data_IF_891487541954
#
_entry.id   IF_891487541954
#
_cell.length_a   1.000
_cell.length_b   1.000
_cell.length_c   1.000
_cell.angle_alpha   90.00
_cell.angle_beta   90.00
_cell.angle_gamma   90.00
#
_symmetry.space_group_name_H-M   'P 1'
#
loop_
_entity.id
_entity.type
_entity.pdbx_description
1 polymer ?
#
# COMPACT_ATOMS: atom_id res chain seq x y z
N UNK A 1 19.12 -5.28 9.08
CA UNK A 1 17.94 -5.81 8.72
C UNK A 1 16.57 -5.20 9.44
N UNK A 2 16.83 -3.72 8.74
CA UNK A 2 15.23 -3.00 9.23
C UNK A 2 14.83 -2.78 8.05
N UNK A 3 15.67 -3.09 6.91
CA UNK A 3 15.01 -2.50 5.60
C UNK A 3 13.89 -4.39 4.72
N UNK A 4 14.20 -5.36 5.36
CA UNK A 4 13.10 -6.43 4.78
C UNK A 4 11.88 -6.49 4.57
N UNK A 5 11.36 -5.70 5.95
CA UNK A 5 9.51 -5.63 6.28
C UNK A 5 8.43 -4.31 5.61
N UNK A 6 9.64 -3.72 4.46
CA UNK A 6 8.89 -2.42 3.90
C UNK A 6 8.77 -2.30 2.26
N UNK A 7 9.08 -3.76 1.99
CA UNK A 7 8.95 -4.14 0.47
C UNK A 7 7.55 -4.84 0.03
N UNK A 8 7.16 -5.16 0.86
CA UNK A 8 5.73 -5.85 0.47
C UNK A 8 4.28 -5.11 0.34
N UNK A 9 4.56 -4.23 -1.01
CA UNK A 9 3.48 -3.68 -2.09
C UNK A 9 2.52 -3.29 -1.07
N UNK A 10 2.67 -2.80 0.05
CA UNK A 10 1.84 -2.10 1.06
C UNK A 10 1.23 -2.49 1.99
N UNK A 11 1.96 -3.54 2.13
CA UNK A 11 0.63 -5.10 3.30
C UNK A 11 1.82 -5.03 4.47
N UNK A 12 2.82 -4.50 4.45
CA UNK A 12 3.69 -4.38 5.75
C UNK A 12 3.97 -3.25 5.98
N UNK A 13 3.28 -2.38 6.70
CA UNK A 13 3.59 -1.22 7.19
C UNK A 13 4.35 -0.90 8.56
N UNK A 14 4.95 -1.95 8.80
CA UNK A 14 5.71 -2.32 10.22
C UNK A 14 6.58 -3.37 10.02
N UNK A 15 7.64 -3.42 10.73
CA UNK A 15 8.78 -4.52 11.01
C UNK A 15 7.67 -5.45 12.29
N UNK A 16 7.23 -6.05 12.14
CA UNK A 16 6.81 -7.11 13.46
C UNK A 16 7.83 -7.45 14.16
N UNK A 17 7.97 -7.73 15.46
CA UNK A 17 8.75 -7.61 16.38
C UNK A 17 8.19 -8.91 17.37
N UNK A 18 8.62 -10.06 17.96
CA UNK A 18 8.31 -10.47 18.75
C UNK A 18 7.53 -10.16 19.85
N UNK A 19 7.94 -9.06 20.10
CA UNK A 19 7.31 -7.91 21.29
C UNK A 19 5.72 -7.00 20.59
N UNK A 20 5.11 -7.45 19.57
CA UNK A 20 3.52 -6.53 19.40
C UNK A 20 2.90 -7.99 19.51
N UNK A 21 1.87 -8.04 20.47
CA UNK A 21 0.86 -8.43 20.66
C UNK A 21 -0.23 -8.75 19.66
N UNK A 22 -0.60 -9.67 19.06
CA UNK A 22 -1.54 -9.99 17.73
C UNK A 22 -2.59 -9.90 18.95
N UNK A 23 -3.71 -9.47 18.31
CA UNK A 23 -5.06 -9.13 18.72
C UNK A 23 -6.29 -9.56 18.26
N UNK A 24 -6.88 -10.45 18.31
CA UNK A 24 -8.16 -10.82 17.96
C UNK A 24 -9.41 -9.67 17.90
N UNK A 25 -9.80 -9.96 17.14
CA UNK A 25 -11.17 -8.71 16.83
C UNK A 25 -12.18 -8.51 18.12
N UNK A 26 -12.03 -9.20 19.07
CA UNK A 26 -13.15 -8.80 20.36
C UNK A 26 -11.86 -8.52 21.24
N UNK A 27 -10.64 -8.19 21.13
CA UNK A 27 -9.49 -8.07 21.86
C UNK A 27 -9.80 -6.48 22.51
N UNK A 28 -9.95 -6.55 23.48
CA UNK A 28 -9.16 -4.64 23.70
C UNK A 28 -8.32 -4.40 24.13
N UNK A 29 -7.79 -3.00 23.94
CA UNK A 29 -6.89 -2.33 23.65
C UNK A 29 -6.83 -1.28 24.21
N UNK A 30 -5.72 -0.13 24.78
CA UNK A 30 -6.14 1.29 25.32
C UNK A 30 -5.62 2.35 24.16
N UNK A 31 -6.29 2.63 23.91
CA UNK A 31 -5.96 4.10 22.77
C UNK A 31 -7.46 5.16 22.47
N UNK A 32 -7.13 6.07 22.70
CA UNK A 32 -7.84 7.23 21.74
C UNK A 32 -6.63 8.23 21.25
N UNK A 33 -7.40 8.46 19.80
CA UNK A 33 -6.49 9.43 19.09
C UNK A 33 -6.97 10.91 20.05
N UNK A 34 -5.95 11.42 20.12
CA UNK A 34 -5.89 12.82 20.49
C UNK A 34 -6.05 14.18 19.81
N UNK A 35 -5.85 13.19 18.44
CA UNK A 35 -5.78 14.72 16.85
C UNK A 35 -4.43 15.50 17.10
N UNK A 36 -3.80 14.89 18.14
CA UNK A 36 -2.17 15.48 18.20
C UNK A 36 -1.22 15.43 16.72
N UNK A 37 -1.78 15.03 15.45
CA UNK A 37 -0.73 14.88 14.72
C UNK A 37 0.41 14.05 14.87
N UNK A 38 0.50 13.49 15.83
CA UNK A 38 2.19 12.82 16.07
C UNK A 38 2.34 11.67 14.86
N UNK A 39 1.46 10.84 14.48
CA UNK A 39 1.95 9.88 13.57
C UNK A 39 1.80 10.49 12.41
N UNK A 40 1.41 11.59 11.92
CA UNK A 40 1.97 12.47 10.61
C UNK A 40 2.96 13.31 10.43
N UNK A 41 4.23 13.25 11.81
CA UNK A 41 5.44 13.81 12.30
C UNK A 41 6.64 12.86 11.52
N UNK A 42 7.63 13.31 10.58
CA UNK A 42 8.63 12.29 10.80
C UNK A 42 8.18 10.66 10.17
N UNK A 43 7.67 11.03 9.17
CA UNK A 43 7.23 9.59 8.96
C UNK A 43 7.58 9.77 7.51
N UNK A 44 8.31 8.78 6.73
CA UNK A 44 8.79 8.36 5.75
C UNK A 44 8.40 6.56 5.12
N UNK A 45 7.93 6.48 5.99
CA UNK A 45 7.37 4.76 5.86
C UNK A 45 5.79 5.00 5.35
N UNK A 46 5.12 5.84 4.95
CA UNK A 46 3.53 5.54 4.91
C UNK A 46 3.47 5.21 3.38
N UNK A 47 3.62 3.81 3.36
CA UNK A 47 3.40 2.86 2.10
C UNK A 47 1.85 2.85 1.37
N UNK A 48 1.49 3.23 0.51
CA UNK A 48 0.01 3.41 -0.37
C UNK A 48 -0.12 2.13 -1.14
N UNK A 49 -1.20 1.75 -0.94
CA UNK A 49 -2.01 0.83 -1.79
C UNK A 49 -2.71 1.29 -3.22
N UNK A 50 -3.01 0.49 -4.34
CA UNK A 50 -3.62 1.14 -5.33
C UNK A 50 -4.65 1.48 -5.28
N UNK A 51 -5.61 1.28 -3.88
CA UNK A 51 -7.05 1.46 -3.35
C UNK A 51 -6.39 2.73 -2.53
N UNK A 52 -5.60 2.91 -1.64
CA UNK A 52 -5.38 4.02 -1.28
C UNK A 52 -5.37 5.54 -1.82
N UNK A 53 -4.16 5.41 -3.05
CA UNK A 53 -3.80 6.11 -4.20
C UNK A 53 -5.44 6.66 -4.72
N UNK A 54 -6.28 5.99 -4.93
CA UNK A 54 -7.63 6.00 -5.47
C UNK A 54 -8.50 6.56 -4.72
N UNK A 55 -8.57 6.31 -3.69
CA UNK A 55 -9.03 7.41 -2.75
C UNK A 55 -8.74 8.77 -2.35
N UNK A 56 -7.31 8.72 -2.32
CA UNK A 56 -7.03 10.21 -2.28
C UNK A 56 -7.71 11.15 -3.30
N UNK A 57 -7.15 10.39 -4.91
CA UNK A 57 -7.23 10.89 -6.09
C UNK A 57 -8.90 11.58 -5.78
N UNK A 58 -9.99 10.80 -5.61
CA UNK A 58 -11.12 10.77 -5.71
C UNK A 58 -11.68 12.03 -5.00
N UNK A 59 -10.62 12.01 -2.90
CA UNK A 59 -11.07 13.13 -2.49
C UNK A 59 -10.46 14.13 -3.22
N UNK A 60 -9.31 14.53 -3.75
CA UNK A 60 -8.69 15.49 -4.20
C UNK A 60 -9.23 16.01 -5.59
N UNK A 61 -9.93 15.04 -6.42
CA UNK A 61 -10.46 15.23 -8.01
C UNK A 61 -9.36 15.43 -8.44
N UNK A 62 -8.21 14.97 -8.07
CA UNK A 62 -6.77 15.17 -8.92
C UNK A 62 -7.01 13.54 -9.63
N UNK A 63 -6.41 13.18 -11.26
CA UNK A 63 -6.25 11.90 -11.77
C UNK A 63 -5.36 11.21 -10.91
N UNK A 64 -4.75 9.88 -10.73
CA UNK A 64 -4.14 9.32 -9.50
C UNK A 64 -2.67 9.46 -9.99
N UNK A 65 -2.29 9.63 -11.33
CA UNK A 65 -0.70 10.18 -11.62
C UNK A 65 -0.32 11.76 -10.94
N UNK A 66 -1.18 12.79 -11.31
CA UNK A 66 -1.22 13.80 -10.41
C UNK A 66 -0.84 13.74 -9.17
N UNK A 67 -1.57 12.70 -8.21
CA UNK A 67 -1.62 12.85 -6.77
C UNK A 67 -0.38 12.32 -6.65
N UNK A 68 0.16 11.22 -7.28
CA UNK A 68 1.34 10.31 -7.04
C UNK A 68 2.64 11.29 -7.14
N UNK A 69 2.40 11.92 -8.32
CA UNK A 69 3.52 13.19 -8.68
C UNK A 69 3.85 14.45 -7.29
N UNK A 70 2.76 14.90 -7.06
CA UNK A 70 2.43 16.00 -5.98
C UNK A 70 2.96 15.56 -5.24
N UNK A 71 2.51 14.16 -4.03
CA UNK A 71 1.86 14.16 -3.23
C UNK A 71 3.25 12.64 -2.45
N UNK A 72 3.79 11.56 -3.59
CA UNK A 72 4.59 10.37 -3.10
C UNK A 72 5.79 10.40 -3.57
N UNK A 73 6.42 9.55 -3.20
CA UNK A 73 7.85 9.16 -4.13
C UNK A 73 7.62 7.77 -4.39
N UNK A 74 7.95 7.69 -5.27
CA UNK A 74 8.37 5.93 -6.32
C UNK A 74 8.95 5.31 -6.34
N UNK A 75 9.35 4.30 -5.95
CA UNK A 75 10.67 3.34 -6.11
C UNK A 75 10.16 1.49 -6.58
N UNK A 76 11.02 1.04 -7.16
CA UNK A 76 10.89 -0.45 -6.72
C UNK A 76 11.20 -1.51 -5.58
N UNK A 77 10.61 -2.12 -5.00
CA UNK A 77 11.13 -3.13 -4.23
C UNK A 77 12.25 -3.46 -4.22
N UNK A 78 13.21 -3.84 -3.21
CA UNK A 78 14.31 -4.58 -3.43
C UNK A 78 14.11 -6.33 -3.22
N UNK A 79 12.89 -6.50 -2.41
CA UNK A 79 12.60 -8.11 -2.26
C UNK A 79 11.62 -8.37 -3.39
N UNK A 80 10.89 -7.58 -3.52
CA UNK A 80 9.23 -7.51 -3.44
C UNK A 80 9.63 -7.38 -5.70
N UNK A 81 10.15 -6.64 -5.45
CA UNK A 81 10.43 -6.02 -7.28
C UNK A 81 9.55 -5.51 -7.66
N UNK A 82 8.32 -5.37 -7.04
CA UNK A 82 7.11 -4.89 -7.27
C UNK A 82 7.59 -2.84 -6.93
N UNK A 83 6.53 -2.41 -7.86
CA UNK A 83 6.28 -0.75 -7.75
C UNK A 83 5.79 -0.44 -6.46
N UNK A 84 6.43 0.14 -5.70
CA UNK A 84 5.98 0.88 -4.47
C UNK A 84 5.92 2.42 -3.97
N UNK A 85 4.60 3.33 -3.91
CA UNK A 85 4.47 4.27 -3.47
C UNK A 85 4.40 4.49 -2.17
N UNK A 86 4.63 5.22 -2.04
CA UNK A 86 4.75 6.23 -0.34
C UNK A 86 4.81 7.56 -0.29
N UNK A 87 3.97 8.28 0.34
CA UNK A 87 3.81 9.40 1.28
C UNK A 87 5.09 10.07 1.50
N UNK A 88 5.36 11.17 0.48
CA UNK A 88 6.36 12.22 0.45
C UNK A 88 6.45 13.12 1.35
N UNK A 89 7.25 12.59 2.41
CA UNK A 89 7.17 13.91 3.42
C UNK A 89 7.81 15.28 3.44
N UNK A 90 7.18 16.74 3.64
CA UNK A 90 7.60 18.15 3.09
C UNK A 90 8.83 18.00 3.93
N UNK A 91 10.13 18.21 3.31
CA UNK A 91 11.23 18.87 4.22
C UNK A 91 11.42 20.12 4.81
N UNK A 92 10.81 20.92 4.40
CA UNK A 92 10.50 22.41 5.09
C UNK A 92 9.75 22.76 5.53
N UNK A 93 8.99 20.98 6.43
CA UNK A 93 8.14 20.97 7.00
C UNK A 93 8.55 20.30 7.99
N UNK A 94 9.81 19.88 8.16
CA UNK A 94 10.79 18.96 9.56
C UNK A 94 10.31 17.72 9.18
N UNK A 95 9.67 17.18 7.89
CA UNK A 95 9.82 15.77 7.26
C UNK A 95 8.49 15.41 7.51
N UNK A 96 7.38 16.78 8.03
CA UNK A 96 5.90 16.07 8.41
C UNK A 96 4.49 15.13 7.17
N UNK A 97 4.02 15.08 6.84
CA UNK A 97 3.11 14.11 6.06
C UNK A 97 2.92 15.51 5.21
N UNK A 98 2.63 15.09 3.80
CA UNK A 98 2.26 16.28 3.05
C UNK A 98 0.67 16.72 3.31
N UNK A 99 -0.35 16.22 4.21
CA UNK A 99 -1.27 16.47 4.42
C UNK A 99 -1.63 16.79 5.90
N UNK A 100 -0.58 16.96 6.87
CA UNK A 100 -1.08 17.18 7.77
C UNK A 100 -0.87 18.54 7.72
N UNK A 101 -1.99 19.78 8.21
CA UNK A 101 -2.60 20.75 8.17
C UNK A 101 -2.71 21.16 9.59
N UNK A 102 -2.15 22.13 9.83
CA UNK A 102 -1.92 22.36 11.50
C UNK A 102 -1.37 21.29 12.57
N UNK A 103 -2.73 20.59 13.16
CA UNK A 103 -2.34 19.04 13.77
C UNK A 103 -3.52 18.17 13.38
N UNK A 104 -4.52 18.26 12.43
CA UNK A 104 -4.99 17.44 11.21
C UNK A 104 -5.05 17.00 9.94
N UNK A 105 -5.14 15.69 9.79
CA UNK A 105 -5.35 15.13 8.21
C UNK A 105 -6.14 15.92 7.37
N UNK A 106 -5.73 16.84 6.26
CA UNK A 106 -6.80 17.06 4.83
C UNK A 106 -7.01 16.13 4.44
N UNK A 107 -7.05 14.94 4.02
CA UNK A 107 -7.24 13.64 3.93
C UNK A 107 -8.20 12.49 4.82
N UNK A 108 -8.41 13.42 6.07
CA UNK A 108 -8.82 12.03 7.13
C UNK A 108 -10.51 11.25 6.80
N UNK A 109 -11.25 11.67 5.55
CA UNK A 109 -11.81 10.61 4.93
C UNK A 109 -11.45 9.67 3.90
N UNK A 110 -9.94 10.29 3.43
CA UNK A 110 -9.55 9.15 2.49
C UNK A 110 -8.02 8.95 2.96
N UNK A 111 -7.79 8.84 4.15
CA UNK A 111 -6.64 8.26 5.02
C UNK A 111 -6.23 7.01 4.16
N UNK A 112 -4.59 6.68 4.27
CA UNK A 112 -4.14 5.34 3.74
C UNK A 112 -4.42 4.63 5.10
N UNK A 113 -4.49 3.16 4.83
CA UNK A 113 -5.15 2.10 5.75
C UNK A 113 -4.16 2.36 6.48
N UNK A 114 -2.72 1.98 6.47
CA UNK A 114 -2.08 2.15 7.52
C UNK A 114 -2.32 3.72 8.81
N UNK A 115 -2.28 4.65 8.53
CA UNK A 115 -3.51 5.77 9.26
C UNK A 115 -4.51 5.76 9.11
N UNK A 116 -5.18 4.36 9.23
CA UNK A 116 -6.27 4.30 9.81
C UNK A 116 -6.66 3.58 10.45
N UNK A 117 -5.68 2.62 10.43
CA UNK A 117 -5.42 1.65 11.56
C UNK A 117 -5.13 1.96 12.58
N UNK A 118 -4.17 2.95 12.73
CA UNK A 118 -3.03 3.37 13.55
C UNK A 118 -3.59 3.30 15.17
N UNK A 119 -2.93 2.82 16.58
CA UNK A 119 -1.89 1.96 16.50
C UNK A 119 -1.86 0.33 16.19
N UNK A 120 -3.15 0.38 15.66
CA UNK A 120 -3.07 -1.19 15.11
C UNK A 120 -2.01 -1.24 13.47
N UNK A 121 -1.32 -2.31 13.50
CA UNK A 121 -0.89 -2.77 12.66
C UNK A 121 -1.09 -4.10 11.59
N UNK A 122 -1.72 -4.17 10.39
CA UNK A 122 -2.25 -5.12 9.64
C UNK A 122 -1.56 -6.37 8.80
N UNK A 123 -1.46 -7.47 9.07
CA UNK A 123 -0.92 -8.53 8.26
C UNK A 123 -2.36 -9.32 7.70
N UNK A 124 -1.88 -9.59 6.21
CA UNK A 124 -2.50 -10.24 5.29
C UNK A 124 -1.70 -11.62 4.64
N UNK A 125 -2.29 -12.99 4.89
CA UNK A 125 -1.62 -14.13 4.98
C UNK A 125 -1.98 -14.35 3.32
N UNK A 126 -1.13 -14.99 2.32
CA UNK A 126 -1.29 -15.94 1.34
C UNK A 126 -2.72 -16.34 0.99
N UNK A 127 -3.59 -17.06 2.56
CA UNK A 127 -4.93 -17.13 2.25
C UNK A 127 -5.84 -16.55 2.27
N UNK A 128 -5.60 -14.89 3.11
CA UNK A 128 -6.60 -14.02 2.93
C UNK A 128 -6.70 -13.85 4.16
N UNK A 129 -6.06 -14.35 5.21
CA UNK A 129 -6.09 -14.51 6.83
C UNK A 129 -6.20 -12.87 6.76
N UNK A 130 -6.56 -12.22 8.17
CA UNK A 130 -6.19 -10.99 8.73
C UNK A 130 -6.09 -10.67 9.86
N UNK A 131 -5.15 -10.33 10.35
CA UNK A 131 -4.13 -10.18 11.25
C UNK A 131 -4.22 -8.84 12.15
N UNK A 132 -4.23 -8.63 13.12
CA UNK A 132 -4.24 -6.95 13.84
C UNK A 132 -3.33 -7.27 14.69
N UNK A 133 -1.84 -6.28 15.33
CA UNK A 133 -1.15 -5.95 16.29
C UNK A 133 -1.25 -4.88 16.24
N UNK A 134 -0.56 -4.81 18.09
CA UNK A 134 -0.80 -3.23 18.46
C UNK A 134 0.99 -3.20 18.59
N UNK A 135 0.97 -1.72 17.90
CA UNK A 135 2.35 -1.30 17.77
C UNK A 135 2.73 -0.31 19.20
N UNK A 136 4.14 -0.01 19.25
CA UNK A 136 4.20 1.15 20.01
C UNK A 136 3.67 2.56 19.75
N UNK A 137 3.37 2.45 20.58
CA UNK A 137 2.57 4.03 19.97
C UNK A 137 3.11 5.31 21.14
N UNK A 138 4.11 6.88 20.64
CA UNK A 138 4.16 7.64 21.62
C UNK A 138 2.86 8.70 21.35
N UNK A 139 2.02 8.45 21.15
CA UNK A 139 0.34 9.39 21.56
C UNK A 139 0.02 8.86 22.68
N UNK A 140 0.67 10.11 23.48
CA UNK A 140 -0.24 10.34 24.53
C UNK A 140 -1.75 10.58 24.89
N UNK A 141 -2.50 10.44 24.22
CA UNK A 141 -3.70 10.52 24.27
C UNK A 141 -4.37 9.66 25.55
N UNK A 142 -6.01 10.28 25.39
CA UNK A 142 -6.47 9.56 26.86
C UNK A 142 -7.35 8.13 26.61
N UNK A 143 -6.55 7.35 27.42
CA UNK A 143 -6.60 5.92 27.77
C UNK A 143 -7.73 5.49 27.65
N UNK A 144 -8.52 5.41 26.32
CA UNK A 144 -9.87 4.45 26.56
C UNK A 144 -9.64 3.66 25.97
N UNK A 145 -10.38 2.37 26.59
CA UNK A 145 -10.48 0.82 26.26
C UNK A 145 -11.71 1.11 25.71
N UNK A 146 -11.25 0.41 24.11
CA UNK A 146 -11.70 -0.01 22.89
C UNK A 146 -11.50 -1.22 22.71
N UNK A 147 -12.69 -2.46 21.96
CA UNK A 147 -12.64 -3.64 21.44
C UNK A 147 -12.08 -3.51 19.81
N UNK A 148 -10.99 -4.09 19.66
CA UNK A 148 -10.45 -4.27 17.79
C UNK A 148 -11.96 -3.99 16.98
N UNK A 149 -12.35 -4.65 16.92
CA UNK A 149 -13.82 -4.70 15.92
C UNK A 149 -14.37 -3.23 15.77
N UNK A 150 -14.20 -2.41 17.09
CA UNK A 150 -14.78 -1.45 17.23
C UNK A 150 -14.54 -0.15 16.97
N UNK A 151 -13.34 0.01 17.39
CA UNK A 151 -12.11 0.64 16.80
C UNK A 151 -12.14 0.57 15.20
N UNK A 152 -12.05 -0.39 14.39
CA UNK A 152 -11.82 -0.85 13.07
C UNK A 152 -12.77 -0.09 12.60
N UNK A 153 -14.72 -0.38 13.23
CA UNK A 153 -15.63 0.41 12.73
C UNK A 153 -15.97 1.77 12.36
N UNK A 154 -14.91 2.81 13.83
CA UNK A 154 -15.19 3.92 13.30
C UNK A 154 -14.01 4.26 12.05
N UNK A 155 -12.94 3.84 11.60
CA UNK A 155 -12.38 3.99 11.28
C UNK A 155 -13.00 3.57 9.11
N UNK A 156 -14.08 2.42 9.44
CA UNK A 156 -14.15 2.07 7.96
C UNK A 156 -13.51 1.11 7.24
N UNK A 157 -12.67 0.65 8.13
CA UNK A 157 -11.66 -0.20 7.75
C UNK A 157 -12.46 -1.64 7.18
N UNK A 158 -13.95 -2.37 7.84
CA UNK A 158 -14.41 -3.45 7.81
C UNK A 158 -14.78 -2.98 5.84
N UNK A 159 -15.12 -2.04 6.07
CA UNK A 159 -16.22 -1.92 4.44
C UNK A 159 -15.08 -2.00 3.41
N UNK A 160 -13.59 -1.76 3.83
CA UNK A 160 -12.92 -1.99 2.76
C UNK A 160 -11.46 -3.33 2.51
N UNK A 161 -12.05 -4.03 4.06
CA UNK A 161 -11.10 -5.20 4.50
C UNK A 161 -10.97 -5.93 2.68
N UNK A 162 -12.23 -6.57 2.14
CA UNK A 162 -12.36 -7.25 1.34
C UNK A 162 -11.15 -6.72 -0.04
N UNK A 163 -11.28 -5.65 0.02
CA UNK A 163 -10.15 -4.91 -0.69
C UNK A 163 -9.20 -5.11 -0.81
N UNK A 164 -8.58 -4.56 0.58
CA UNK A 164 -7.01 -4.73 1.02
C UNK A 164 -6.89 -6.25 1.19
N UNK A 165 -7.52 -7.39 1.15
CA UNK A 165 -6.90 -8.67 0.94
C UNK A 165 -6.91 -8.70 -0.62
N UNK A 166 -7.34 -8.55 -1.42
CA UNK A 166 -7.62 -8.65 -2.80
C UNK A 166 -6.33 -7.87 -3.35
N UNK A 167 -5.99 -6.80 -2.93
CA UNK A 167 -4.81 -6.00 -3.21
C UNK A 167 -3.64 -6.91 -2.64
N UNK A 168 -3.52 -7.12 -1.53
CA UNK A 168 -2.70 -8.36 -0.23
C UNK A 168 -2.29 -9.75 -1.70
N UNK A 169 -3.03 -10.21 -1.76
CA UNK A 169 -3.10 -11.71 -2.87
C UNK A 169 -2.62 -11.05 -3.99
N UNK A 170 -3.56 -10.56 -4.59
CA UNK A 170 -2.28 -9.41 -5.89
C UNK A 170 -0.82 -9.24 -5.66
N UNK A 171 -0.48 -8.71 -5.05
CA UNK A 171 0.45 -8.50 -4.65
C UNK A 171 1.50 -9.41 -4.63
N UNK A 172 1.34 -10.69 -3.66
CA UNK A 172 2.03 -11.61 -3.55
C UNK A 172 1.78 -12.92 -4.68
N UNK A 173 1.15 -13.12 -5.60
CA UNK A 173 1.27 -13.68 -6.79
C UNK A 173 2.02 -12.68 -7.42
N UNK A 174 2.20 -11.47 -8.02
CA UNK A 174 2.33 -10.46 -9.09
C UNK A 174 4.24 -10.72 -8.39
N UNK A 175 4.37 -10.80 -7.17
CA UNK A 175 6.22 -10.85 -6.66
C UNK A 175 6.06 -12.03 -7.08
N UNK A 176 5.97 -13.12 -7.01
CA UNK A 176 6.17 -14.02 -7.71
C UNK A 176 6.59 -14.78 -9.16
N UNK A 177 5.39 -13.72 -9.69
CA UNK A 177 5.70 -13.45 -10.92
C UNK A 177 6.93 -13.17 -11.78
N UNK A 178 7.04 -11.84 -11.28
CA UNK A 178 8.28 -11.05 -11.65
C UNK A 178 9.23 -11.28 -11.47
N UNK A 179 9.71 -12.24 -10.45
CA UNK A 179 10.85 -12.76 -10.07
C UNK A 179 11.41 -13.54 -11.16
N UNK A 180 10.39 -14.44 -11.54
CA UNK A 180 9.97 -15.66 -12.64
C UNK A 180 10.69 -14.97 -13.73
N UNK A 181 10.09 -13.76 -14.23
CA UNK A 181 10.36 -13.16 -15.60
C UNK A 181 11.43 -12.80 -15.60
N UNK A 182 11.99 -11.01 -14.32
CA UNK A 182 13.34 -10.77 -14.46
C UNK A 182 14.16 -12.23 -14.95
N UNK A 183 14.09 -13.18 -14.34
CA UNK A 183 15.08 -13.87 -14.43
C UNK A 183 15.60 -14.62 -15.96
N UNK A 184 14.35 -14.51 -16.55
CA UNK A 184 14.63 -14.73 -18.06
C UNK A 184 14.06 -13.54 -18.99
N UNK A 185 13.81 -11.97 -18.67
CA UNK A 185 13.74 -11.31 -19.74
C UNK A 185 15.47 -9.94 -19.84
N UNK A 186 14.70 -9.81 -20.97
CA UNK A 186 16.54 -8.78 -21.25
C UNK A 186 15.75 -7.64 -20.34
N UNK A 187 16.95 -6.50 -19.65
CA UNK A 187 16.95 -5.32 -19.12
C UNK A 187 15.92 -4.35 -20.06
N UNK A 188 15.98 -4.18 -20.88
CA UNK A 188 14.48 -3.34 -22.13
C UNK A 188 13.40 -4.00 -21.32
N UNK A 189 13.07 -5.11 -22.01
CA UNK A 189 11.93 -5.96 -21.26
C UNK A 189 11.39 -5.77 -19.61
N UNK A 190 12.22 -5.90 -19.00
CA UNK A 190 12.43 -5.60 -17.47
C UNK A 190 11.57 -4.32 -17.21
N UNK A 191 12.59 -3.26 -17.72
CA UNK A 191 12.03 -2.05 -18.46
C UNK A 191 10.41 -1.63 -17.96
N UNK A 192 9.85 -2.21 -19.16
CA UNK A 192 8.95 -2.43 -20.31
C UNK A 192 7.62 -3.29 -18.93
N UNK A 193 7.84 -4.19 -18.59
CA UNK A 193 7.35 -5.13 -17.37
C UNK A 193 7.02 -3.97 -16.10
N UNK A 194 7.96 -3.24 -15.60
CA UNK A 194 8.01 -2.04 -15.04
C UNK A 194 6.80 -1.13 -14.75
N UNK A 195 6.98 -0.44 -16.09
CA UNK A 195 6.28 0.25 -16.65
C UNK A 195 4.76 -0.43 -16.79
N UNK A 196 4.23 -1.27 -17.53
CA UNK A 196 3.30 -1.96 -17.23
C UNK A 196 1.91 -2.17 -15.40
N UNK A 197 3.25 -2.90 -14.87
CA UNK A 197 2.63 -2.85 -13.41
C UNK A 197 2.37 -1.52 -12.85
N UNK A 198 3.42 -0.35 -13.16
CA UNK A 198 2.94 0.47 -12.82
C UNK A 198 1.21 0.86 -12.92
N UNK A 199 0.97 1.24 -14.28
CA UNK A 199 0.10 1.22 -14.77
C UNK A 199 -1.06 0.35 -14.45
N UNK A 200 -1.09 -0.87 -13.89
CA UNK A 200 -2.17 -1.78 -13.31
C UNK A 200 -2.47 -1.46 -11.72
N UNK A 201 -1.26 -1.47 -11.34
CA UNK A 201 -1.19 -1.31 -9.69
C UNK A 201 -2.05 -0.01 -9.29
N UNK A 202 -1.16 1.24 -10.23
CA UNK A 202 -1.63 2.45 -9.43
C UNK A 202 -1.86 3.49 -10.35
N UNK A 203 -2.02 3.66 -11.51
CA UNK A 203 -2.45 4.21 -12.48
C UNK A 203 -3.74 4.44 -13.41
N UNK A 204 -3.87 3.08 -13.90
CA UNK A 204 -4.83 2.74 -14.34
C UNK A 204 -6.51 2.83 -14.03
N UNK A 205 -6.73 4.07 -13.29
CA UNK A 205 -7.97 4.15 -12.54
C UNK A 205 -8.42 5.55 -13.01
N UNK A 206 -10.19 5.31 -13.27
CA UNK A 206 -10.67 6.39 -13.20
C UNK A 206 -11.66 6.42 -11.86
N UNK A 207 -10.84 7.38 -10.96
CA UNK A 207 -11.64 8.04 -9.47
C UNK A 207 -13.10 8.00 -9.51
N UNK A 208 -13.72 8.14 -10.57
CA UNK A 208 -14.96 8.72 -10.40
C UNK A 208 -15.76 7.11 -10.73
N UNK A 209 -15.08 5.97 -10.87
CA UNK A 209 -15.52 4.80 -10.91
C UNK A 209 -15.30 3.63 -9.90
N UNK A 210 -16.27 2.75 -9.64
CA UNK A 210 -15.67 1.78 -8.60
C UNK A 210 -14.19 0.86 -8.92
N UNK A 211 -13.41 0.48 -7.42
CA UNK A 211 -12.17 0.42 -7.67
C UNK A 211 -11.97 -1.15 -8.78
N UNK A 212 -12.84 -1.83 -7.65
CA UNK A 212 -12.47 -3.47 -7.74
C UNK A 212 -12.71 -3.71 -9.42
N UNK A 213 -13.60 -3.82 -9.73
CA UNK A 213 -13.70 -3.74 -11.13
C UNK A 213 -13.20 -3.20 -12.14
N UNK A 214 -12.52 -2.10 -11.97
CA UNK A 214 -10.83 -2.11 -12.98
C UNK A 214 -9.92 -2.05 -12.35
N UNK A 215 -9.36 -3.06 -10.88
CA UNK A 215 -8.64 -3.54 -10.48
C UNK A 215 -8.37 -4.74 -11.46
N UNK A 216 -9.65 -5.51 -12.07
CA UNK A 216 -9.78 -7.03 -12.08
C UNK A 216 -9.20 -6.66 -13.22
N UNK A 217 -10.16 -5.67 -14.14
CA UNK A 217 -9.87 -5.31 -15.72
C UNK A 217 -8.19 -5.07 -15.62
N UNK A 218 -7.71 -4.55 -15.09
CA UNK A 218 -6.16 -3.87 -15.19
C UNK A 218 -5.24 -5.17 -15.17
N UNK A 219 -5.51 -6.47 -13.87
CA UNK A 219 -4.81 -7.59 -13.83
C UNK A 219 -4.78 -8.51 -15.07
N UNK A 220 -6.51 -8.43 -15.58
CA UNK A 220 -6.37 -9.19 -17.00
C UNK A 220 -5.57 -8.42 -18.28
N UNK A 221 -5.48 -7.16 -17.88
CA UNK A 221 -4.82 -6.72 -19.40
C UNK A 221 -2.99 -6.96 -19.12
N UNK A 222 -2.54 -6.78 -18.14
CA UNK A 222 -1.42 -7.02 -17.53
C UNK A 222 -1.13 -8.24 -17.39
N UNK A 223 -2.12 -9.42 -17.04
CA UNK A 223 -1.43 -10.92 -17.25
C UNK A 223 -0.93 -11.01 -18.90
N UNK A 224 -2.07 -10.61 -20.10
CA UNK A 224 -1.65 -10.53 -21.78
C UNK A 224 -0.73 -9.53 -21.75
N UNK A 225 -0.08 -8.06 -21.28
CA UNK A 225 1.02 -7.79 -21.48
C UNK A 225 2.30 -8.65 -21.33
N UNK A 226 1.92 -9.05 -19.92
CA UNK A 226 3.39 -10.14 -19.57
C UNK A 226 3.47 -11.34 -20.46
N UNK A 227 2.30 -12.16 -20.91
CA UNK A 227 2.71 -13.18 -21.78
C UNK A 227 3.93 -12.57 -22.91
N UNK A 228 2.95 -11.24 -23.35
CA UNK A 228 3.36 -10.95 -24.90
C UNK A 228 5.46 -10.15 -24.88
N UNK A 229 5.22 -9.70 -23.05
CA UNK A 229 6.81 -10.02 -23.38
C UNK A 229 7.41 -10.75 -23.18
N UNK A 230 7.12 -11.70 -22.75
CA UNK A 230 7.63 -13.44 -22.53
C UNK A 230 7.65 -14.37 -24.35
N UNK A 231 6.92 -14.31 -25.08
CA UNK A 231 6.80 -14.55 -26.33
C UNK A 231 7.54 -13.79 -27.14
N UNK A 232 7.72 -12.13 -26.82
CA UNK A 232 8.77 -11.23 -27.63
C UNK A 232 10.68 -12.12 -27.15
N UNK A 233 10.37 -12.18 -26.00
CA UNK A 233 12.03 -12.83 -25.72
C UNK A 233 12.22 -13.95 -26.49
N UNK A 234 11.62 -15.05 -26.40
CA UNK A 234 12.05 -16.55 -26.69
C UNK A 234 11.69 -16.07 -28.74
N UNK A 235 11.32 -15.14 -29.17
CA UNK A 235 11.39 -15.28 -30.96
C UNK A 235 12.76 -14.47 -30.70
N UNK A 236 13.20 -13.27 -30.00
CA UNK A 236 14.48 -13.19 -30.03
C UNK A 236 16.17 -14.22 -30.06
N UNK A 237 15.71 -14.57 -28.90
CA UNK A 237 16.36 -15.89 -28.35
C UNK A 237 16.56 -17.07 -29.63
N UNK A 238 15.89 -17.05 -30.38
CA UNK A 238 14.99 -18.09 -31.54
C UNK A 238 16.13 -17.73 -32.45
N UNK A 239 15.87 -16.46 -33.13
CA UNK A 239 16.64 -15.67 -34.22
C UNK A 239 17.92 -15.17 -33.95
N UNK A 240 18.85 -15.59 -32.91
CA UNK A 240 19.82 -15.79 -32.31
C UNK A 240 21.26 -16.60 -32.24
N UNK A 241 20.24 -17.56 -32.61
CA UNK A 241 20.67 -18.81 -33.15
C UNK A 241 21.23 -19.37 -34.18
#
# INVERSE_FOLDING_TARGET
MRDEAIDLCGQINFTRTDAMPLLERDAQFRFACAGCGNCCRGREDIVLSGYDLWRIAARLRLPPQIVARGYCRSSIGRVSHLPVLRLAPVKENRNNCPFLTENHCAIHEAEPLVCALYPLAQEISRAGEVHYFLQPTGCGGQVIEARVQDYLARYDVPAREAIDVRWAQTCMALEDTVEQLEAVLSPVLVRRMQAKLWQALYFGYDYAQDYLPQLEANLRTLDTELRKLTEYQKKRNDSSK
#
